data_IF_155890764937
#
_entry.id   IF_155890764937
#
_cell.length_a   1.000
_cell.length_b   1.000
_cell.length_c   1.000
_cell.angle_alpha   90.00
_cell.angle_beta   90.00
_cell.angle_gamma   90.00
#
_symmetry.space_group_name_H-M   'P 1'
#
loop_
_entity.id
_entity.type
_entity.pdbx_description
1 polymer ?
#
# COMPACT_ATOMS: atom_id res chain seq x y z
N UNK A 1 3.66 28.58 -12.18
CA UNK A 1 2.25 27.86 -12.21
C UNK A 1 2.55 26.53 -12.34
N UNK A 2 2.49 26.05 -10.99
CA UNK A 2 2.48 24.56 -10.52
C UNK A 2 1.88 23.41 -11.44
N UNK A 3 2.08 22.31 -11.56
CA UNK A 3 1.19 21.35 -12.27
C UNK A 3 1.18 19.88 -11.41
N UNK A 4 0.45 19.86 -11.26
CA UNK A 4 -0.18 19.08 -10.45
C UNK A 4 -0.40 17.49 -11.15
N UNK A 5 0.66 16.34 -10.87
CA UNK A 5 0.75 14.79 -11.36
C UNK A 5 0.44 14.07 -10.54
N UNK A 6 -0.18 12.92 -11.16
CA UNK A 6 -0.84 11.95 -10.38
C UNK A 6 -0.52 11.00 -11.06
N UNK A 7 -0.31 10.22 -10.28
CA UNK A 7 0.69 8.11 -10.44
C UNK A 7 -0.68 7.55 -10.11
N UNK A 8 -1.24 6.84 -10.90
CA UNK A 8 -2.63 6.26 -10.64
C UNK A 8 -1.86 4.47 -10.44
N UNK A 9 -1.92 4.11 -9.24
CA UNK A 9 -1.26 2.61 -9.41
C UNK A 9 -1.92 1.52 -9.49
N UNK A 10 -3.34 1.79 -9.92
CA UNK A 10 -4.48 0.68 -9.84
C UNK A 10 -3.86 0.39 -11.35
N UNK A 11 -3.70 0.97 -12.15
CA UNK A 11 -3.11 1.03 -13.49
C UNK A 11 -2.41 -0.64 -13.48
N UNK A 12 -1.18 -0.52 -12.46
CA UNK A 12 -0.84 -1.95 -12.31
C UNK A 12 -1.47 -3.18 -11.80
N UNK A 13 -2.86 -3.02 -11.17
CA UNK A 13 -3.65 -4.36 -11.50
C UNK A 13 -4.30 -4.44 -12.76
N UNK A 14 -4.78 -3.40 -13.16
CA UNK A 14 -5.50 -3.45 -14.75
C UNK A 14 -4.62 -4.61 -15.59
N UNK A 15 -2.93 -4.44 -15.39
CA UNK A 15 -2.13 -5.06 -16.19
C UNK A 15 -2.10 -6.63 -15.80
N UNK A 16 -1.92 -6.39 -14.66
CA UNK A 16 -2.23 -8.29 -13.77
C UNK A 16 -3.41 -8.57 -14.24
N UNK A 17 -4.70 -7.99 -14.45
CA UNK A 17 -5.55 -8.67 -14.21
C UNK A 17 -6.24 -10.35 -15.24
N UNK A 18 -5.35 -10.66 -15.96
CA UNK A 18 -5.15 -11.92 -17.10
C UNK A 18 -4.48 -12.52 -16.54
N UNK A 19 -3.18 -12.32 -15.97
CA UNK A 19 -2.33 -13.38 -14.93
C UNK A 19 -2.53 -13.99 -14.00
N UNK A 20 -3.03 -13.09 -13.02
CA UNK A 20 -3.72 -13.58 -12.03
C UNK A 20 -5.11 -13.78 -11.15
N UNK A 21 -5.28 -15.12 -11.24
CA UNK A 21 -6.63 -16.06 -11.34
C UNK A 21 -7.20 -14.91 -9.59
N UNK A 22 -6.23 -14.40 -9.06
CA UNK A 22 -6.88 -14.58 -7.52
C UNK A 22 -6.87 -12.61 -7.29
N UNK A 23 -6.88 -11.88 -8.70
CA UNK A 23 -7.66 -10.91 -8.97
C UNK A 23 -9.11 -10.89 -9.53
N UNK A 24 -9.67 -9.86 -8.98
CA UNK A 24 -11.07 -9.94 -9.62
C UNK A 24 -11.97 -8.97 -9.74
N UNK A 25 -12.85 -8.13 -10.64
CA UNK A 25 -13.67 -6.98 -9.98
C UNK A 25 -14.76 -7.79 -9.40
N UNK A 26 -15.12 -6.28 -8.48
CA UNK A 26 -16.75 -6.39 -7.48
C UNK A 26 -16.93 -5.15 -7.49
N UNK A 27 -18.16 -5.07 -6.90
CA UNK A 27 -18.91 -4.19 -6.65
C UNK A 27 -18.40 -2.77 -5.68
N UNK A 28 -17.94 -1.58 -5.62
CA UNK A 28 -17.00 -0.85 -4.99
C UNK A 28 -17.88 0.13 -4.24
N UNK A 29 -17.23 1.53 -3.77
CA UNK A 29 -18.07 2.76 -3.45
C UNK A 29 -19.32 2.91 -4.16
N UNK A 30 -20.24 2.84 -3.84
CA UNK A 30 -21.68 3.73 -4.74
C UNK A 30 -22.17 2.82 -6.03
N UNK A 31 -21.46 1.22 -5.89
CA UNK A 31 -21.71 1.05 -7.23
C UNK A 31 -20.63 1.12 -8.12
N UNK A 32 -19.85 1.77 -8.55
CA UNK A 32 -18.75 1.69 -8.78
C UNK A 32 -17.53 0.51 -8.86
N UNK A 33 -17.10 0.29 -10.00
CA UNK A 33 -16.34 -0.94 -9.73
C UNK A 33 -15.05 -0.96 -8.98
N UNK A 34 -14.59 -1.87 -8.20
CA UNK A 34 -13.48 -2.55 -7.11
C UNK A 34 -12.87 -3.73 -7.45
N UNK A 35 -11.70 -3.31 -7.32
CA UNK A 35 -10.56 -4.51 -7.64
C UNK A 35 -10.72 -5.21 -6.45
N UNK A 36 -10.91 -6.33 -6.67
CA UNK A 36 -10.64 -7.40 -5.61
C UNK A 36 -9.63 -8.44 -5.29
N UNK A 37 -8.79 -8.64 -4.12
CA UNK A 37 -7.29 -9.00 -4.17
C UNK A 37 -7.82 -10.43 -3.09
N UNK A 38 -7.87 -11.34 -3.43
CA UNK A 38 -7.84 -12.60 -2.41
C UNK A 38 -6.59 -13.25 -2.31
N UNK A 39 -6.02 -14.02 -1.03
CA UNK A 39 -5.08 -14.31 -0.67
C UNK A 39 -4.20 -15.06 -1.63
N UNK A 40 -2.86 -14.88 -2.10
CA UNK A 40 -1.72 -15.07 -2.73
C UNK A 40 -2.25 -14.52 -4.53
N UNK A 41 -2.92 -13.37 -4.41
CA UNK A 41 -2.53 -12.18 -5.62
C UNK A 41 -1.63 -12.42 -5.59
N UNK A 42 -0.72 -12.03 -6.86
CA UNK A 42 0.32 -11.39 -6.92
C UNK A 42 0.54 -10.23 -8.34
N UNK A 43 -0.11 -9.05 -7.74
CA UNK A 43 -0.02 -7.79 -8.60
C UNK A 43 0.91 -7.32 -8.12
N UNK A 44 2.38 -7.41 -9.34
CA UNK A 44 3.63 -7.34 -8.98
C UNK A 44 4.31 -6.12 -10.67
N UNK A 45 5.01 -5.19 -10.50
CA UNK A 45 5.06 -4.41 -11.69
C UNK A 45 6.20 -3.78 -11.42
N UNK A 46 7.20 -3.76 -12.84
CA UNK A 46 8.30 -2.78 -12.60
C UNK A 46 7.67 -1.06 -12.04
N UNK A 47 8.77 -0.76 -11.02
CA UNK A 47 7.28 0.30 -10.45
C UNK A 47 7.88 2.13 -11.86
N UNK A 48 9.12 1.46 -12.29
CA UNK A 48 9.00 2.56 -13.30
C UNK A 48 8.07 3.22 -14.41
N UNK A 49 6.69 2.14 -14.76
CA UNK A 49 5.97 2.26 -15.24
C UNK A 49 4.94 3.19 -14.75
N UNK A 50 4.99 3.13 -13.67
CA UNK A 50 3.48 3.46 -12.45
C UNK A 50 4.30 5.11 -11.54
N UNK A 51 4.97 5.00 -11.65
CA UNK A 51 6.47 6.28 -10.54
C UNK A 51 7.22 6.67 -11.28
N UNK A 52 7.70 8.19 -10.70
CA UNK A 52 8.69 8.56 -11.62
C UNK A 52 9.85 7.97 -10.85
N UNK A 53 11.54 8.28 -10.94
CA UNK A 53 12.54 7.50 -10.45
C UNK A 53 12.49 8.53 -9.31
N UNK A 54 12.17 9.32 -8.83
CA UNK A 54 12.43 10.32 -7.45
C UNK A 54 10.95 11.17 -7.62
N UNK A 55 10.13 10.75 -6.59
CA UNK A 55 9.34 11.13 -5.82
C UNK A 55 9.71 12.70 -5.24
N UNK A 56 9.00 13.71 -5.02
CA UNK A 56 10.04 14.96 -4.35
C UNK A 56 9.67 14.93 -3.03
N UNK A 57 9.69 15.96 -2.44
CA UNK A 57 9.70 16.21 -0.88
C UNK A 57 7.87 16.14 -0.29
N UNK A 58 7.35 16.58 -1.08
CA UNK A 58 6.00 16.96 -1.01
C UNK A 58 5.09 15.91 -1.95
N UNK A 59 4.29 15.28 -1.11
CA UNK A 59 3.55 14.91 -1.93
C UNK A 59 2.09 14.54 -1.00
N UNK A 60 0.91 13.33 -1.97
CA UNK A 60 -0.11 13.31 -1.35
C UNK A 60 -0.29 11.74 -1.71
N UNK A 61 -0.55 11.16 -0.96
CA UNK A 61 -1.16 9.04 -1.00
C UNK A 61 -2.54 9.37 -0.77
N UNK A 62 -3.03 8.92 -1.92
CA UNK A 62 -5.01 8.83 -2.13
C UNK A 62 -4.91 7.13 -1.61
N UNK A 63 -5.58 6.60 -0.78
CA UNK A 63 -6.65 5.15 -1.41
C UNK A 63 -8.08 5.73 -0.64
N UNK A 64 -8.59 4.82 -1.56
CA UNK A 64 -10.23 4.06 -1.10
C UNK A 64 -10.31 2.38 -0.98
N UNK A 65 -10.17 1.96 0.36
CA UNK A 65 -10.19 0.41 0.28
C UNK A 65 -11.33 0.23 0.97
N UNK A 66 -11.44 -1.16 1.33
CA UNK A 66 -12.09 -2.03 2.05
C UNK A 66 -10.86 -3.47 2.60
N UNK A 67 -10.62 -3.31 3.98
CA UNK A 67 -9.98 -4.31 3.76
C UNK A 67 -11.07 -5.73 5.05
N UNK A 68 -10.90 -7.02 4.48
CA UNK A 68 -12.11 -7.69 4.90
C UNK A 68 -11.21 -8.47 6.39
N UNK A 69 -9.67 -8.76 6.52
CA UNK A 69 -9.36 -9.08 7.79
C UNK A 69 -8.69 -7.71 8.91
N UNK A 70 -8.25 -8.00 10.11
CA UNK A 70 -7.86 -7.32 10.56
C UNK A 70 -5.97 -7.89 10.61
N UNK A 71 -5.45 -8.37 10.01
CA UNK A 71 -4.10 -8.90 9.68
C UNK A 71 -3.23 -7.64 9.08
N UNK A 72 -1.87 -7.72 9.56
CA UNK A 72 -1.31 -6.84 8.85
C UNK A 72 -0.60 -6.95 7.58
N UNK A 73 -1.04 -5.73 6.32
CA UNK A 73 -1.14 -5.46 5.13
C UNK A 73 -1.09 -4.25 5.23
N UNK A 74 -0.09 -4.61 3.17
CA UNK A 74 0.40 -3.19 3.01
C UNK A 74 -0.78 -3.03 1.90
N UNK A 75 -1.06 -1.62 1.80
CA UNK A 75 -2.40 -1.21 0.49
C UNK A 75 -1.30 -1.35 -1.10
N UNK A 76 -0.17 -0.63 -0.55
CA UNK A 76 0.49 -0.80 -1.97
C UNK A 76 1.88 -0.99 -1.39
N UNK A 77 3.22 -1.65 -1.69
CA UNK A 77 4.70 -1.26 -1.51
C UNK A 77 5.47 -1.08 -2.63
N UNK A 78 6.38 -0.31 -2.74
CA UNK A 78 7.53 -0.09 -3.69
C UNK A 78 9.01 -0.89 -2.93
N UNK A 79 9.53 -2.10 -3.48
CA UNK A 79 10.12 -2.78 -2.58
C UNK A 79 11.41 -2.36 -3.46
N UNK A 80 12.69 -2.48 -2.92
CA UNK A 80 14.05 -2.53 -3.33
C UNK A 80 13.95 -3.70 -4.23
N UNK A 81 15.25 -3.81 -5.12
CA UNK A 81 15.51 -5.14 -6.46
C UNK A 81 16.07 -6.48 -5.46
N UNK A 82 16.12 -6.28 -4.59
CA UNK A 82 16.19 -7.42 -3.45
C UNK A 82 14.93 -7.80 -2.80
N UNK A 83 14.14 -7.12 -2.90
CA UNK A 83 12.79 -7.28 -2.45
C UNK A 83 12.63 -7.32 -0.57
N UNK A 84 13.61 -6.86 -0.03
CA UNK A 84 14.01 -7.09 1.10
C UNK A 84 13.77 -5.76 2.04
N UNK A 85 13.84 -4.95 1.51
CA UNK A 85 13.03 -3.14 2.13
C UNK A 85 12.48 -2.56 1.15
N UNK A 86 11.50 -1.98 1.97
CA UNK A 86 10.61 -1.31 1.49
C UNK A 86 10.85 0.05 1.30
N UNK A 87 10.61 1.08 0.38
CA UNK A 87 11.59 2.35 -0.39
C UNK A 87 10.17 3.17 0.39
N UNK A 88 8.92 2.46 -0.57
CA UNK A 88 7.51 3.49 -0.27
C UNK A 88 6.07 2.45 0.16
N UNK A 89 5.55 2.68 0.82
CA UNK A 89 4.27 1.85 0.93
C UNK A 89 3.37 2.91 1.97
N UNK A 90 2.15 2.44 1.83
CA UNK A 90 1.22 2.14 3.40
C UNK A 90 0.84 0.82 3.96
N UNK A 91 0.99 0.78 4.76
CA UNK A 91 1.27 -0.45 5.79
C UNK A 91 0.07 -0.19 6.62
N UNK A 92 -0.85 -1.49 6.69
CA UNK A 92 -2.20 -1.73 7.76
C UNK A 92 -1.48 -2.60 8.47
N UNK A 93 -2.08 -2.46 10.13
CA UNK A 93 -1.80 -2.99 11.30
C UNK A 93 -2.34 -3.60 12.52
N UNK A 94 -2.38 -4.05 13.32
CA UNK A 94 -2.99 -4.42 14.77
C UNK A 94 -2.74 -2.69 15.57
N UNK A 95 -3.89 -2.48 16.01
CA UNK A 95 -3.40 -1.12 17.05
C UNK A 95 -3.93 -1.82 18.21
N UNK A 96 -3.87 -0.56 19.31
CA UNK A 96 -4.36 -1.25 20.54
C UNK A 96 -5.70 -1.31 20.96
N UNK A 97 -6.41 -2.17 21.18
CA UNK A 97 -7.81 -2.65 21.69
C UNK A 97 -8.66 -3.27 20.33
N UNK A 98 -9.54 -2.52 19.74
CA UNK A 98 -9.95 -2.71 18.66
C UNK A 98 -9.69 -1.83 17.40
N UNK A 99 -8.90 -0.67 17.36
CA UNK A 99 -8.07 0.00 16.55
C UNK A 99 -7.15 -0.73 15.67
N UNK A 100 -6.68 0.18 14.00
CA UNK A 100 -5.92 -0.03 13.62
C UNK A 100 -4.90 0.69 13.56
N UNK A 101 -3.58 0.46 12.89
CA UNK A 101 -3.03 1.52 12.59
C UNK A 101 -2.55 1.60 11.27
N UNK A 102 -2.57 2.92 10.74
CA UNK A 102 -2.19 3.44 9.50
C UNK A 102 -0.55 3.54 9.28
N UNK A 103 0.22 3.05 8.80
CA UNK A 103 1.71 3.28 8.61
C UNK A 103 1.68 3.66 7.09
N UNK A 104 2.69 5.12 7.34
CA UNK A 104 3.70 5.60 6.24
C UNK A 104 5.12 4.79 5.91
N UNK A 105 4.91 3.95 5.15
CA UNK A 105 7.13 3.44 4.77
C UNK A 105 7.43 4.07 4.41
N UNK A 106 8.85 4.88 4.49
CA UNK A 106 9.83 5.46 3.67
C UNK A 106 10.82 5.09 3.90
N UNK A 107 11.81 4.37 2.78
CA UNK A 107 12.94 4.26 3.60
C UNK A 107 13.79 4.49 2.30
N UNK A 108 15.07 5.11 2.35
CA UNK A 108 15.98 5.49 1.03
C UNK A 108 16.89 4.10 1.94
N UNK A 109 16.55 3.26 0.43
CA UNK A 109 17.67 2.02 0.44
C UNK A 109 18.82 2.12 -0.03
N UNK A 110 19.23 3.05 -0.06
CA UNK A 110 20.77 3.11 0.10
C UNK A 110 21.62 3.22 0.86
N UNK A 111 20.57 4.04 1.86
CA UNK A 111 21.19 4.24 3.34
C UNK A 111 20.87 2.97 4.38
N UNK A 112 19.71 2.26 4.47
CA UNK A 112 19.11 1.38 5.03
C UNK A 112 18.79 0.23 4.79
N UNK A 113 19.32 -0.38 5.43
CA UNK A 113 19.16 -2.03 5.65
C UNK A 113 18.23 -2.83 5.81
N UNK A 114 16.68 -1.95 6.31
CA UNK A 114 15.40 -2.18 7.15
C UNK A 114 14.30 -1.04 6.67
N UNK A 115 12.74 -1.79 6.21
CA UNK A 115 12.15 -0.64 6.10
C UNK A 115 11.79 0.34 7.37
N UNK A 116 11.83 1.50 6.83
CA UNK A 116 11.30 2.36 8.31
C UNK A 116 9.66 2.82 8.04
N UNK A 117 9.12 2.64 8.82
CA UNK A 117 8.16 4.18 9.48
C UNK A 117 8.34 4.99 9.94
N UNK A 118 7.93 6.06 8.86
CA UNK A 118 8.05 7.37 9.29
C UNK A 118 7.04 8.13 9.91
N UNK A 119 6.07 7.35 9.74
CA UNK A 119 4.89 8.23 10.45
C UNK A 119 3.81 6.99 11.06
N UNK A 120 3.50 6.80 11.87
CA UNK A 120 2.21 5.86 12.18
C UNK A 120 0.79 6.52 12.82
N UNK A 121 -0.07 6.21 12.82
CA UNK A 121 -1.11 6.27 13.12
C UNK A 121 -2.41 5.61 13.84
N UNK A 122 -3.03 5.80 14.59
CA UNK A 122 -4.01 5.44 15.04
C UNK A 122 -5.29 5.27 14.72
N UNK A 123 -6.17 4.22 14.08
CA UNK A 123 -7.62 5.04 13.70
C UNK A 123 -8.03 3.90 14.01
N UNK A 124 -9.96 4.23 14.23
CA UNK A 124 -10.69 3.34 14.34
C UNK A 124 -11.01 2.08 13.18
N UNK A 125 -11.71 0.58 13.47
CA UNK A 125 -11.20 -0.06 13.15
C UNK A 125 -11.93 -0.01 11.80
N UNK A 126 -10.75 -0.34 10.65
CA UNK A 126 -11.01 -0.17 9.10
C UNK A 126 -11.78 -1.56 8.79
N UNK A 127 -11.47 -2.70 9.14
CA UNK A 127 -11.86 -4.54 8.91
C UNK A 127 -13.72 -3.63 8.40
N UNK A 128 -13.47 -4.82 6.99
CA UNK A 128 -15.38 -5.22 6.63
C UNK A 128 -15.87 -3.46 6.57
N UNK A 129 -15.23 -2.44 6.26
CA UNK A 129 -15.84 -1.35 5.85
C UNK A 129 -15.03 -0.55 4.53
N UNK A 130 -15.56 0.34 4.01
CA UNK A 130 -15.15 1.09 2.78
C UNK A 130 -14.50 2.31 3.81
N UNK A 131 -13.04 2.69 3.63
CA UNK A 131 -12.47 3.86 4.14
C UNK A 131 -11.46 4.55 3.02
N UNK A 132 -11.64 6.02 3.11
CA UNK A 132 -11.12 6.51 2.59
C UNK A 132 -9.67 7.46 2.78
N UNK A 133 -8.78 6.96 2.71
CA UNK A 133 -7.06 8.04 3.42
C UNK A 133 -6.35 8.60 2.57
N UNK A 134 -6.45 9.88 3.10
CA UNK A 134 -5.15 10.87 2.25
C UNK A 134 -4.21 11.05 3.63
N UNK A 135 -2.88 10.72 3.16
CA UNK A 135 -1.67 10.75 3.97
C UNK A 135 -1.12 12.07 3.08
N UNK A 136 -1.29 13.24 3.73
CA UNK A 136 -0.25 14.53 3.49
C UNK A 136 1.20 14.90 3.83
N UNK A 137 2.20 14.38 3.10
CA UNK A 137 3.59 14.48 2.83
C UNK A 137 3.94 15.65 3.28
N UNK A 138 4.75 16.01 3.92
CA UNK A 138 5.39 17.64 3.93
C UNK A 138 6.86 17.39 4.18
N UNK A 139 7.46 18.57 3.73
CA UNK A 139 9.35 18.60 4.48
C UNK A 139 9.15 17.99 6.27
N UNK A 140 8.42 18.40 6.77
CA UNK A 140 8.54 18.33 8.24
C UNK A 140 7.47 17.36 8.76
N UNK A 141 6.27 17.30 8.22
CA UNK A 141 5.27 16.60 8.82
C UNK A 141 4.38 15.50 8.19
N UNK A 142 3.33 14.86 8.34
CA UNK A 142 2.76 13.30 7.79
C UNK A 142 1.74 14.18 8.20
N UNK A 143 0.22 14.16 7.72
CA UNK A 143 -0.66 14.36 8.21
C UNK A 143 -1.74 13.19 7.35
N UNK A 144 -2.62 12.52 8.74
CA UNK A 144 -3.51 11.16 8.21
C UNK A 144 -5.42 11.94 8.42
N UNK A 145 -5.56 11.95 6.86
CA UNK A 145 -7.01 12.12 7.16
C UNK A 145 -7.65 10.98 7.03
N UNK A 146 -8.75 10.31 7.55
CA UNK A 146 -9.56 9.03 7.27
C UNK A 146 -11.09 9.97 7.04
N UNK A 147 -11.50 9.47 5.92
CA UNK A 147 -12.97 9.93 5.36
C UNK A 147 -12.84 11.20 5.62
N UNK A 148 -12.27 12.08 5.47
CA UNK A 148 -12.16 13.39 5.27
C UNK A 148 -12.09 14.08 6.57
N UNK A 149 -12.17 13.54 7.52
CA UNK A 149 -11.36 14.05 8.74
C UNK A 149 -9.70 13.98 9.49
N UNK A 150 -9.09 14.91 9.59
CA UNK A 150 -8.10 15.14 10.36
C UNK A 150 -8.11 13.76 11.72
N UNK A 151 -7.35 12.85 11.29
CA UNK A 151 -6.87 11.84 12.46
C UNK A 151 -5.72 12.33 13.52
N UNK A 152 -4.51 12.92 12.35
CA UNK A 152 -3.87 12.98 13.58
C UNK A 152 -2.36 13.92 12.44
N UNK A 153 -1.62 14.42 13.07
CA UNK A 153 -0.47 14.92 12.04
C UNK A 153 1.13 14.48 13.39
N UNK A 154 1.82 14.03 13.19
CA UNK A 154 3.41 13.77 13.24
C UNK A 154 4.18 14.66 12.49
N UNK A 155 4.83 15.16 13.82
CA UNK A 155 6.80 15.64 13.05
C UNK A 155 7.75 15.01 12.53
N UNK A 156 8.33 14.96 11.22
CA UNK A 156 9.21 13.92 10.74
C UNK A 156 10.33 14.38 10.34
N UNK A 157 11.65 13.59 10.28
CA UNK A 157 12.58 14.11 9.69
C UNK A 157 12.97 13.01 8.68
N UNK A 158 12.95 13.83 7.35
CA UNK A 158 13.36 12.97 6.68
C UNK A 158 14.46 13.03 5.53
N UNK A 159 15.46 11.76 5.87
CA UNK A 159 16.94 12.51 4.68
C UNK A 159 16.85 11.22 4.23
N UNK A 160 17.18 11.74 2.56
CA UNK A 160 16.68 12.55 2.03
C UNK A 160 15.33 12.60 2.12
N UNK A 161 14.95 14.18 1.57
CA UNK A 161 13.66 14.49 1.75
C UNK A 161 12.91 14.14 0.53
N UNK A 162 13.58 14.17 -0.95
CA UNK A 162 13.01 13.32 -1.86
C UNK A 162 13.38 11.72 -1.95
N UNK A 163 12.40 11.38 -2.34
CA UNK A 163 12.64 9.79 -2.56
C UNK A 163 13.25 9.28 -3.86
N UNK A 164 14.41 8.53 -3.86
CA UNK A 164 14.68 7.62 -4.71
C UNK A 164 14.71 6.38 -4.98
N UNK A 165 13.62 5.88 -5.90
CA UNK A 165 13.41 4.33 -6.21
C UNK A 165 14.71 3.74 -6.60
N UNK A 166 15.43 2.55 -6.21
CA UNK A 166 16.29 1.90 -7.26
C UNK A 166 15.64 1.72 -8.76
N UNK A 167 16.97 1.38 -9.57
CA UNK A 167 16.41 1.37 -11.12
C UNK A 167 15.47 0.17 -10.95
N UNK A 168 16.01 -1.11 -10.50
CA UNK A 168 15.17 -2.44 -10.76
C UNK A 168 13.82 -2.46 -9.67
N UNK A 169 13.45 -1.89 -8.73
CA UNK A 169 12.49 -1.81 -7.96
C UNK A 169 11.29 -2.11 -8.25
N UNK A 170 10.10 -3.01 -7.30
CA UNK A 170 9.36 -3.37 -8.01
C UNK A 170 7.85 -2.75 -7.17
N UNK A 171 7.08 -2.46 -8.01
CA UNK A 171 5.55 -1.95 -7.44
C UNK A 171 5.01 -3.22 -6.82
N UNK A 172 3.96 -3.44 -5.42
CA UNK A 172 3.22 -4.56 -5.63
C UNK A 172 1.95 -3.58 -5.15
N UNK A 173 0.75 -4.37 -5.09
CA UNK A 173 -0.29 -3.62 -5.16
C UNK A 173 -1.13 -4.77 -4.03
N UNK A 174 -1.89 -4.48 -2.75
CA UNK A 174 -1.79 -5.52 -1.41
C UNK A 174 -1.52 -6.28 -0.88
N UNK A 175 -0.01 -5.81 -1.24
CA UNK A 175 0.89 -7.32 -0.56
C UNK A 175 2.79 -5.90 -0.76
N UNK A 176 4.35 -7.04 0.23
CA UNK A 176 4.94 -5.98 0.10
C UNK A 176 6.18 -7.45 -0.18
N UNK A 177 5.82 -8.20 -1.22
CA UNK A 177 6.75 -9.20 -1.92
C UNK A 177 6.98 -9.97 -0.65
N UNK A 178 7.53 -11.20 -1.05
CA UNK A 178 7.60 -12.90 0.00
C UNK A 178 8.35 -12.17 0.94
N UNK A 179 9.52 -11.26 1.13
CA UNK A 179 10.43 -11.10 1.92
C UNK A 179 10.30 -9.95 3.37
N UNK A 180 9.57 -9.04 2.59
CA UNK A 180 8.99 -8.24 4.36
C UNK A 180 8.19 -8.65 5.35
N UNK A 181 7.53 -9.68 4.78
CA UNK A 181 6.41 -10.05 5.68
C UNK A 181 7.25 -11.33 6.60
N UNK A 182 7.29 -10.49 8.32
CA UNK A 182 7.81 -11.87 8.73
C UNK A 182 6.69 -12.62 8.95
N UNK A 183 7.82 -13.64 8.31
CA UNK A 183 6.99 -15.20 8.49
C UNK A 183 5.46 -15.21 7.64
N UNK A 184 5.09 -15.24 6.57
CA UNK A 184 3.89 -15.91 6.17
C UNK A 184 4.34 -17.59 6.16
N UNK A 185 4.25 -18.07 7.82
CA UNK A 185 4.53 -19.77 7.89
C UNK A 185 2.65 -20.04 7.70
N UNK A 186 2.26 -19.68 7.02
CA UNK A 186 0.85 -20.35 6.15
C UNK A 186 1.07 -21.34 5.15
N UNK A 187 2.61 -20.95 4.41
CA UNK A 187 2.97 -21.82 3.42
C UNK A 187 3.89 -23.45 3.90
N UNK A 188 4.68 -22.98 5.07
CA UNK A 188 5.44 -24.08 5.68
C UNK A 188 5.08 -24.98 6.61
N UNK A 189 3.68 -24.55 7.06
CA UNK A 189 2.74 -25.66 7.86
C UNK A 189 2.08 -26.50 7.01
N UNK A 190 2.37 -27.21 5.99
CA UNK A 190 1.52 -28.20 5.32
C UNK A 190 1.39 -29.31 6.52
N UNK A 191 0.95 -29.33 7.65
CA UNK A 191 0.12 -30.37 7.92
C UNK A 191 -0.90 -30.90 7.50
N UNK A 192 -0.74 -31.96 6.75
CA UNK A 192 -2.16 -32.30 6.00
C UNK A 192 -3.60 -31.73 6.41
N UNK A 193 -3.66 -30.46 5.91
CA UNK A 193 -5.12 -30.34 6.25
C UNK A 193 -6.18 -30.92 5.46
N UNK A 194 -7.08 -31.41 5.68
CA UNK A 194 -8.29 -31.82 4.91
C UNK A 194 -8.84 -30.88 3.90
N UNK A 195 -9.30 -31.60 2.58
CA UNK A 195 -9.69 -30.93 1.40
C UNK A 195 -11.11 -29.81 1.51
N UNK A 196 -11.97 -30.71 2.61
CA UNK A 196 -12.94 -29.61 3.54
C UNK A 196 -12.72 -28.48 4.03
N UNK A 197 -11.70 -28.23 4.93
CA UNK A 197 -11.18 -27.23 5.18
C UNK A 197 -10.03 -26.14 4.48
N UNK A 198 -9.79 -26.70 3.46
CA UNK A 198 -8.88 -25.91 2.55
C UNK A 198 -10.13 -25.34 1.21
N UNK A 199 -11.05 -26.22 1.40
CA UNK A 199 -12.23 -25.48 0.56
C UNK A 199 -13.00 -24.29 1.11
N UNK A 200 -13.16 -24.65 2.78
CA UNK A 200 -13.74 -23.66 3.99
C UNK A 200 -12.62 -22.22 4.23
N UNK A 201 -11.20 -22.64 3.93
CA UNK A 201 -10.35 -21.76 3.67
C UNK A 201 -10.66 -20.33 2.76
N UNK A 202 -10.67 -21.07 1.53
CA UNK A 202 -10.88 -20.62 0.26
C UNK A 202 -12.87 -19.82 -0.47
N UNK A 203 -13.31 -20.30 1.10
CA UNK A 203 -14.66 -19.46 0.54
C UNK A 203 -14.87 -18.66 2.15
N UNK A 204 -13.70 -18.16 3.07
CA UNK A 204 -13.82 -17.04 3.47
C UNK A 204 -13.51 -16.04 2.77
N UNK A 205 -13.88 -14.81 2.65
CA UNK A 205 -14.04 -13.75 2.17
C UNK A 205 -12.71 -13.20 2.19
N UNK A 206 -11.49 -13.00 2.93
CA UNK A 206 -10.33 -12.74 2.99
C UNK A 206 -10.05 -12.12 1.50
N UNK A 207 -10.04 -11.16 1.70
CA UNK A 207 -9.17 -10.46 0.58
C UNK A 207 -8.94 -8.86 1.06
N UNK A 208 -8.65 -7.58 -0.01
CA UNK A 208 -8.56 -6.16 0.45
C UNK A 208 -8.91 -5.89 -1.09
N UNK A 209 -10.08 -4.65 -0.99
CA UNK A 209 -10.69 -4.23 -2.13
C UNK A 209 -10.04 -2.50 -2.47
N UNK A 210 -9.90 -2.54 -3.25
CA UNK A 210 -9.85 -1.11 -3.61
C UNK A 210 -10.96 -0.42 -4.66
N UNK A 211 -10.64 1.03 -4.82
CA UNK A 211 -11.44 1.47 -5.94
C UNK A 211 -10.14 2.47 -6.31
N UNK A 212 -9.29 2.58 -5.70
CA UNK A 212 -8.51 4.03 -5.85
C UNK A 212 -7.37 3.69 -5.13
N UNK A 213 -5.44 3.94 -6.10
CA UNK A 213 -4.65 4.24 -4.90
C UNK A 213 -4.07 5.04 -5.10
N UNK A 214 -3.74 6.60 -5.39
CA UNK A 214 -2.67 7.38 -6.06
C UNK A 214 -2.01 8.50 -5.23
N UNK A 215 -0.87 8.90 -6.05
CA UNK A 215 0.11 9.72 -5.72
C UNK A 215 0.11 10.50 -6.28
N UNK A 216 -0.42 12.05 -5.53
CA UNK A 216 -0.25 13.00 -5.84
C UNK A 216 1.02 13.63 -5.46
N UNK A 217 1.25 14.43 -6.93
CA UNK A 217 2.64 15.36 -6.41
C UNK A 217 2.82 16.91 -6.99
N UNK A 218 2.63 17.36 -6.23
CA UNK A 218 3.10 18.90 -6.75
C UNK A 218 4.38 19.26 -7.02
N UNK A 219 4.27 19.28 -8.75
CA UNK A 219 5.55 19.87 -9.71
C UNK A 219 5.68 21.44 -10.00
N UNK A 220 6.72 21.76 -9.40
CA UNK A 220 6.91 23.32 -9.82
C UNK A 220 7.73 22.91 -11.12
N UNK A 221 6.86 23.33 -12.78
CA UNK A 221 7.55 23.90 -13.81
C UNK A 221 8.72 24.55 -13.78
N UNK A 222 9.84 23.55 -13.86
CA UNK A 222 11.12 24.31 -14.21
C UNK A 222 10.70 25.24 -15.75
N UNK A 223 10.82 26.65 -15.60
CA UNK A 223 10.83 27.52 -16.80
C UNK A 223 12.15 26.85 -17.48
N UNK A 224 11.85 26.57 -18.83
CA UNK A 224 12.98 26.59 -19.59
C UNK A 224 13.48 27.74 -19.88
#
# INVERSE_FOLDING_TARGET
MFSEVVYDLMEASVSSMTDDNNLYMDDGVDGFPAFGFRPGSEVKQPYRLYLPEKLPAEFTLVATFKPTSFRTSYLFAVLNPFETVVQLGIRISDGPGSNQNVSLVYTNSDEHSHSEEVAKFIVPKLTKKWSKIVIKVSTSDVILYLNCHEMARQKVIRIPQELVFDTASTLYIAQAGPHIQERYDVFRKMKKVNAASVRAWRNETRGMFFTEIDIVSLCSRVTK
#
